data_IF_446875638090
#
_entry.id   IF_446875638090
#
_cell.length_a   1.000
_cell.length_b   1.000
_cell.length_c   1.000
_cell.angle_alpha   90.00
_cell.angle_beta   90.00
_cell.angle_gamma   90.00
#
_symmetry.space_group_name_H-M   'P 1'
#
loop_
_entity.id
_entity.type
_entity.pdbx_description
1 polymer ?
#
# COMPACT_ATOMS: atom_id res chain seq x y z
N UNK A 1 6.55 -7.56 -12.29
CA UNK A 1 6.34 -6.65 -12.13
C UNK A 1 4.98 -5.88 -13.31
N UNK A 2 5.05 -4.71 -12.82
CA UNK A 2 4.13 -4.23 -13.98
C UNK A 2 4.24 -3.72 -15.60
N UNK A 3 3.26 -4.78 -16.12
CA UNK A 3 4.00 -4.20 -17.78
C UNK A 3 2.71 -3.57 -18.50
N UNK A 4 3.30 -2.75 -19.84
CA UNK A 4 2.93 -1.74 -20.18
C UNK A 4 1.09 -2.43 -20.68
N UNK A 5 0.37 -2.13 -20.32
CA UNK A 5 -1.35 -2.82 -20.81
C UNK A 5 -1.72 -2.40 -22.13
N UNK A 6 -0.81 -1.03 -22.50
CA UNK A 6 -1.63 0.27 -23.83
C UNK A 6 -1.80 -1.17 -25.32
N UNK A 7 -0.67 -2.19 -25.63
CA UNK A 7 -0.44 -3.02 -26.54
C UNK A 7 -2.35 -3.69 -26.78
N UNK A 8 -2.98 -4.02 -25.61
CA UNK A 8 -3.99 -5.21 -25.82
C UNK A 8 -5.51 -4.17 -25.08
N UNK A 9 -4.73 -3.11 -24.30
CA UNK A 9 -6.06 -2.75 -23.75
C UNK A 9 -7.19 -1.97 -24.35
N UNK A 10 -6.29 -1.45 -26.11
CA UNK A 10 -7.30 -0.95 -27.14
C UNK A 10 -7.64 -1.83 -28.02
N UNK A 11 -7.27 -2.73 -28.07
CA UNK A 11 -7.22 -3.73 -29.25
C UNK A 11 -8.43 -5.00 -29.06
N UNK A 12 -9.99 -4.46 -29.77
CA UNK A 12 -11.02 -5.25 -29.77
C UNK A 12 -10.56 -6.63 -30.27
N UNK A 13 -9.77 -7.29 -30.72
CA UNK A 13 -9.63 -8.70 -30.81
C UNK A 13 -8.60 -8.82 -29.69
N UNK A 14 -8.60 -9.06 -28.81
CA UNK A 14 -8.01 -9.46 -27.33
C UNK A 14 -9.68 -9.41 -26.35
N UNK A 15 -9.86 -10.64 -26.42
CA UNK A 15 -10.82 -10.93 -25.23
C UNK A 15 -10.71 -11.05 -23.75
N UNK A 16 -9.73 -11.34 -23.98
CA UNK A 16 -9.45 -11.80 -22.35
C UNK A 16 -8.02 -11.51 -21.82
N UNK A 17 -7.08 -11.30 -20.81
CA UNK A 17 -5.57 -11.55 -20.75
C UNK A 17 -5.95 -12.00 -19.30
N UNK A 18 -4.88 -12.87 -19.04
CA UNK A 18 -4.42 -13.41 -17.78
C UNK A 18 -3.11 -12.98 -17.59
N UNK A 19 -3.13 -12.13 -16.35
CA UNK A 19 -1.65 -12.23 -15.66
C UNK A 19 -1.33 -12.89 -15.05
N UNK A 20 -0.37 -14.04 -15.17
CA UNK A 20 0.27 -14.58 -14.42
C UNK A 20 1.47 -14.72 -14.00
N UNK A 21 1.68 -13.50 -13.62
CA UNK A 21 2.95 -13.39 -13.43
C UNK A 21 4.02 -14.36 -12.75
N UNK A 22 5.07 -14.63 -12.14
CA UNK A 22 5.99 -16.00 -11.82
C UNK A 22 5.30 -16.64 -10.72
N UNK A 23 4.51 -17.89 -11.72
CA UNK A 23 4.24 -18.72 -11.63
C UNK A 23 5.07 -20.14 -10.42
N UNK A 24 6.09 -20.36 -10.48
CA UNK A 24 7.01 -21.01 -9.96
C UNK A 24 6.89 -22.58 -10.66
N UNK A 25 7.31 -23.99 -9.95
CA UNK A 25 7.75 -24.66 -10.37
C UNK A 25 6.47 -25.25 -11.67
N UNK A 26 5.08 -24.99 -10.76
CA UNK A 26 4.09 -25.44 -11.32
C UNK A 26 3.27 -24.29 -12.35
N UNK A 27 3.30 -23.65 -12.54
CA UNK A 27 3.41 -22.18 -12.67
C UNK A 27 2.43 -22.50 -14.35
N UNK A 28 2.97 -23.53 -15.15
CA UNK A 28 2.70 -24.16 -16.27
C UNK A 28 1.39 -24.94 -16.24
N UNK A 29 1.55 -25.64 -15.10
CA UNK A 29 0.35 -26.45 -14.80
C UNK A 29 -0.75 -25.70 -14.65
N UNK A 30 -0.59 -24.70 -13.43
CA UNK A 30 -1.92 -23.59 -12.85
C UNK A 30 -2.58 -22.77 -14.13
N UNK A 31 -1.65 -21.99 -14.73
CA UNK A 31 -1.78 -21.54 -16.45
C UNK A 31 -2.90 -22.56 -17.02
N UNK A 32 -2.57 -23.32 -17.63
CA UNK A 32 -3.05 -24.34 -18.37
C UNK A 32 -4.85 -24.46 -17.65
N UNK A 33 -4.42 -25.12 -16.11
CA UNK A 33 -5.77 -25.65 -15.85
C UNK A 33 -7.10 -23.86 -15.42
N UNK A 34 -6.25 -22.78 -15.32
CA UNK A 34 -7.48 -21.56 -15.74
C UNK A 34 -7.63 -21.36 -16.65
N UNK A 35 -6.85 -22.07 -18.09
CA UNK A 35 -7.12 -21.33 -18.97
C UNK A 35 -8.09 -22.55 -19.61
N UNK A 36 -8.44 -23.94 -19.21
CA UNK A 36 -9.22 -25.06 -19.57
C UNK A 36 -10.56 -24.51 -18.77
N UNK A 37 -10.61 -23.32 -17.37
CA UNK A 37 -11.76 -23.53 -16.91
C UNK A 37 -11.84 -24.77 -15.54
N UNK A 38 -10.58 -25.34 -15.58
CA UNK A 38 -10.51 -26.60 -14.33
C UNK A 38 -10.00 -25.76 -12.87
N UNK A 39 -9.78 -24.37 -12.97
CA UNK A 39 -9.61 -23.39 -12.03
C UNK A 39 -10.01 -22.20 -12.17
N UNK A 40 -10.81 -21.53 -11.03
CA UNK A 40 -11.03 -20.33 -11.40
C UNK A 40 -10.01 -19.25 -10.58
N UNK A 41 -10.39 -18.15 -11.98
CA UNK A 41 -8.79 -17.25 -11.49
C UNK A 41 -9.50 -16.66 -9.87
N UNK A 42 -8.81 -15.91 -8.78
CA UNK A 42 -9.27 -15.21 -7.52
C UNK A 42 -7.81 -14.28 -7.81
N UNK A 43 -6.95 -14.28 -8.39
CA UNK A 43 -5.73 -13.05 -7.68
C UNK A 43 -6.20 -11.88 -7.92
N UNK A 44 -6.13 -10.92 -7.05
CA UNK A 44 -6.07 -9.14 -7.50
C UNK A 44 -4.86 -8.45 -7.44
N UNK A 45 -5.01 -7.93 -8.58
CA UNK A 45 -3.87 -6.57 -8.40
C UNK A 45 -3.01 -6.26 -7.36
N UNK A 46 -1.92 -6.37 -7.15
CA UNK A 46 -1.22 -5.98 -6.13
C UNK A 46 -0.82 -4.49 -6.74
N UNK A 47 -0.66 -4.02 -7.69
CA UNK A 47 -0.29 -2.77 -8.41
C UNK A 47 -1.69 -1.84 -8.76
N UNK A 48 -1.82 -0.69 -9.17
CA UNK A 48 -1.77 0.08 -10.19
C UNK A 48 -1.55 0.09 -11.63
N UNK A 49 -2.02 -0.52 -12.19
CA UNK A 49 -1.80 -0.40 -14.49
C UNK A 49 -2.51 0.88 -14.75
N UNK A 50 -1.57 1.51 -15.41
CA UNK A 50 -1.67 3.08 -16.03
C UNK A 50 -1.20 2.38 -17.40
N UNK A 51 -2.25 3.80 -17.96
CA UNK A 51 -1.84 4.02 -19.26
C UNK A 51 -0.87 3.63 -20.07
N UNK A 52 0.18 4.70 -19.29
CA UNK A 52 1.77 4.82 -20.30
C UNK A 52 2.23 4.70 -18.74
N UNK A 53 3.55 4.57 -19.00
CA UNK A 53 4.74 4.23 -18.20
C UNK A 53 4.73 6.36 -17.78
N UNK A 54 4.44 6.85 -18.35
CA UNK A 54 4.75 8.73 -18.16
C UNK A 54 3.90 9.02 -17.33
N UNK A 55 2.28 7.92 -16.93
CA UNK A 55 1.62 8.63 -15.89
C UNK A 55 1.91 8.10 -14.47
N UNK A 56 2.72 7.50 -14.08
CA UNK A 56 3.66 6.71 -13.32
C UNK A 56 4.45 8.49 -12.82
N UNK A 57 3.90 8.87 -10.73
CA UNK A 57 5.05 10.16 -10.63
C UNK A 57 6.22 10.24 -10.42
N UNK A 58 6.54 8.29 -10.64
CA UNK A 58 8.11 8.33 -10.90
C UNK A 58 9.18 8.34 -12.09
N UNK A 59 8.02 8.30 -12.87
CA UNK A 59 9.03 8.25 -14.37
C UNK A 59 9.54 9.69 -14.87
N UNK A 60 9.71 10.87 -14.25
CA UNK A 60 10.64 11.52 -14.83
C UNK A 60 12.00 11.69 -13.55
N UNK A 61 11.54 11.07 -12.54
CA UNK A 61 13.13 11.31 -11.46
C UNK A 61 13.14 9.81 -11.75
N UNK A 62 13.14 8.76 -12.01
CA UNK A 62 13.62 7.50 -11.57
C UNK A 62 15.19 7.32 -12.16
N UNK A 63 15.11 7.92 -13.51
CA UNK A 63 16.77 7.97 -14.40
C UNK A 63 17.56 9.36 -13.83
N UNK A 64 17.25 10.16 -12.94
CA UNK A 64 17.85 11.69 -13.09
C UNK A 64 19.35 11.75 -12.40
N UNK A 65 19.31 10.57 -12.12
CA UNK A 65 21.22 10.49 -11.79
C UNK A 65 21.29 9.07 -11.55
N UNK A 66 22.83 8.50 -12.20
CA UNK A 66 23.01 7.18 -11.61
C UNK A 66 23.51 6.88 -10.43
N UNK A 67 23.66 7.87 -9.34
CA UNK A 67 24.15 7.79 -7.74
C UNK A 67 22.92 8.30 -6.71
N UNK A 68 21.58 8.44 -7.23
CA UNK A 68 20.41 8.92 -6.05
C UNK A 68 19.05 8.92 -7.26
N UNK A 69 18.28 8.22 -6.64
CA UNK A 69 16.48 8.65 -6.68
C UNK A 69 16.16 9.52 -5.95
N UNK A 70 15.59 10.75 -6.18
CA UNK A 70 14.85 11.26 -5.00
C UNK A 70 13.32 11.37 -5.72
N UNK A 71 12.61 10.36 -4.44
CA UNK A 71 11.26 9.98 -4.16
C UNK A 71 10.31 10.92 -3.86
N UNK A 72 10.37 11.94 -4.97
CA UNK A 72 9.42 13.25 -4.68
C UNK A 72 8.03 13.18 -4.69
N UNK A 73 7.38 12.07 -5.00
CA UNK A 73 6.39 11.62 -4.75
C UNK A 73 5.67 11.46 -2.99
N UNK A 74 6.59 10.97 -2.56
CA UNK A 74 6.55 10.45 -0.89
C UNK A 74 5.75 9.17 -0.92
N UNK A 75 4.27 9.65 -0.43
CA UNK A 75 3.00 8.60 0.46
C UNK A 75 2.69 8.46 -1.29
N UNK A 76 2.17 9.20 -2.28
CA UNK A 76 1.75 9.28 -2.94
C UNK A 76 1.91 7.99 -4.44
N UNK A 77 2.40 6.68 -4.23
CA UNK A 77 2.77 5.72 -5.18
C UNK A 77 1.48 4.79 -5.60
N UNK A 78 1.00 4.40 -6.43
CA UNK A 78 0.72 2.99 -6.90
C UNK A 78 -0.88 3.96 -6.72
N UNK A 79 -2.00 2.94 -6.10
CA UNK A 79 -3.00 3.47 -6.09
C UNK A 79 -3.33 4.95 -5.21
N UNK A 80 -2.39 5.29 -3.94
CA UNK A 80 -2.21 6.50 -3.31
C UNK A 80 -2.47 7.35 -3.99
N UNK A 81 -1.23 7.42 -5.23
CA UNK A 81 -1.60 8.53 -6.40
C UNK A 81 -2.35 8.44 -6.50
N UNK A 82 -2.92 7.50 -7.58
CA UNK A 82 -3.84 7.42 -8.67
C UNK A 82 -5.53 8.05 -8.31
N UNK A 83 -5.59 7.58 -7.41
CA UNK A 83 -6.98 7.70 -6.29
C UNK A 83 -7.06 9.22 -5.51
N UNK A 84 -5.72 9.46 -5.25
CA UNK A 84 -5.81 11.43 -4.62
C UNK A 84 -5.60 12.42 -5.52
N UNK A 85 -4.23 12.41 -6.57
CA UNK A 85 -4.18 13.13 -7.52
C UNK A 85 -4.83 13.85 -8.12
N UNK A 86 -5.26 14.71 -8.41
CA UNK A 86 -6.37 15.78 -9.32
C UNK A 86 -6.20 15.15 -11.05
N UNK A 87 -7.16 14.56 -11.64
CA UNK A 87 -6.72 14.04 -12.90
C UNK A 87 -5.86 13.10 -12.55
N UNK A 88 -5.66 11.99 -12.03
CA UNK A 88 -4.63 10.96 -11.92
C UNK A 88 -5.57 9.58 -12.25
N UNK A 89 -6.93 9.66 -11.81
CA UNK A 89 -7.65 8.32 -11.35
C UNK A 89 -7.95 8.29 -13.25
N UNK A 90 -8.20 8.71 -14.14
CA UNK A 90 -8.38 8.88 -15.66
C UNK A 90 -7.06 8.03 -16.25
N UNK A 91 -6.26 8.05 -15.61
CA UNK A 91 -5.10 7.46 -16.36
C UNK A 91 -4.47 6.26 -15.98
N UNK A 92 -5.40 5.32 -15.46
CA UNK A 92 -5.46 4.20 -15.16
C UNK A 92 -6.35 3.21 -15.82
N UNK A 93 -5.77 1.75 -16.44
CA UNK A 93 -6.16 0.71 -17.28
C UNK A 93 -7.26 -0.16 -15.88
N UNK A 94 -6.08 -0.69 -15.35
CA UNK A 94 -6.46 -1.11 -14.29
C UNK A 94 -6.13 -0.42 -12.58
N UNK A 95 -7.58 -0.53 -11.72
CA UNK A 95 -6.93 -0.50 -10.68
C UNK A 95 -6.61 -1.47 -9.24
N UNK A 96 -5.42 -0.50 -8.76
CA UNK A 96 -5.55 -1.58 -7.21
C UNK A 96 -6.51 -2.62 -6.57
N UNK A 97 -6.37 -3.73 -6.59
CA UNK A 97 -7.02 -4.77 -5.80
C UNK A 97 -8.18 -5.81 -7.06
N UNK A 98 -7.75 -5.02 -8.71
CA UNK A 98 -8.87 -5.63 -9.69
C UNK A 98 -8.70 -6.23 -9.80
N UNK A 99 -9.33 -7.53 -10.49
CA UNK A 99 -9.28 -9.02 -10.86
C UNK A 99 -10.73 -9.90 -10.96
N UNK A 100 -10.98 -10.69 -11.71
CA UNK A 100 -12.01 -11.18 -12.15
C UNK A 100 -11.91 -12.43 -11.88
N UNK A 101 -13.02 -13.57 -12.08
CA UNK A 101 -13.31 -14.22 -12.02
C UNK A 101 -14.32 -15.03 -12.71
N UNK A 102 -14.38 -16.30 -12.91
CA UNK A 102 -15.27 -17.33 -13.97
C UNK A 102 -17.26 -17.18 -13.08
N UNK A 103 -16.93 -16.48 -11.66
CA UNK A 103 -18.15 -16.65 -11.09
C UNK A 103 -18.37 -15.07 -10.56
N UNK A 104 -19.54 -14.63 -9.95
CA UNK A 104 -20.08 -13.64 -9.48
C UNK A 104 -19.90 -13.54 -7.93
N UNK A 105 -19.83 -12.80 -7.14
CA UNK A 105 -20.13 -12.79 -5.64
C UNK A 105 -21.03 -11.39 -5.29
N UNK A 106 -21.64 -11.51 -4.37
CA UNK A 106 -21.90 -10.76 -3.47
C UNK A 106 -20.93 -10.33 -2.36
N UNK A 107 -20.42 -8.89 -2.52
CA UNK A 107 -19.93 -8.63 -0.59
C UNK A 107 -20.50 -7.38 -0.25
N UNK A 108 -21.08 -8.19 1.20
CA UNK A 108 -22.25 -7.39 1.44
C UNK A 108 -21.83 -7.17 3.46
N UNK A 109 -21.25 -6.14 3.55
CA UNK A 109 -21.33 -5.93 5.03
C UNK A 109 -22.34 -5.55 6.06
N UNK A 110 -21.86 -6.18 6.94
CA UNK A 110 -22.39 -5.92 7.58
C UNK A 110 -23.02 -5.74 9.43
N UNK A 111 -21.72 -5.66 10.06
CA UNK A 111 -21.40 -4.53 10.88
C UNK A 111 -20.23 -4.12 11.17
N UNK A 112 -19.85 -2.89 11.70
CA UNK A 112 -18.21 -2.53 12.12
C UNK A 112 -18.36 -1.90 13.23
N UNK A 113 -17.67 -1.41 13.77
CA UNK A 113 -17.56 -1.21 15.09
C UNK A 113 -16.12 -1.02 16.29
N UNK A 114 -15.78 -0.46 16.84
CA UNK A 114 -13.94 -0.67 17.30
C UNK A 114 -14.54 -0.89 18.77
N UNK A 115 -13.32 -1.82 19.18
CA UNK A 115 -13.24 -2.77 20.37
C UNK A 115 -11.99 -2.97 21.05
N UNK A 116 -12.00 -2.49 22.17
CA UNK A 116 -10.15 -2.61 22.76
C UNK A 116 -9.21 -2.16 21.93
N UNK A 117 -9.08 -0.92 20.99
CA UNK A 117 -8.52 -0.30 20.05
C UNK A 117 -7.95 -1.07 19.04
N UNK A 118 -9.17 -2.32 18.66
CA UNK A 118 -9.02 -2.86 17.41
C UNK A 118 -10.32 -2.15 16.59
N UNK A 119 -10.50 -1.75 15.67
CA UNK A 119 -11.35 -1.84 14.68
C UNK A 119 -11.82 -2.81 13.90
N UNK A 120 -13.08 -3.32 13.70
CA UNK A 120 -13.40 -4.88 13.06
C UNK A 120 -15.02 -4.61 12.52
N UNK A 121 -14.85 -5.48 11.20
CA UNK A 121 -15.70 -5.38 10.45
C UNK A 121 -16.04 -6.57 9.86
N UNK A 122 -17.78 -6.93 10.08
CA UNK A 122 -18.01 -8.20 9.39
C UNK A 122 -18.46 -7.81 8.15
N UNK A 123 -18.38 -9.02 7.26
CA UNK A 123 -18.45 -9.08 5.58
C UNK A 123 -19.06 -10.59 5.19
N UNK A 124 -20.21 -10.50 4.79
CA UNK A 124 -20.77 -11.74 4.71
C UNK A 124 -20.24 -11.58 2.62
N UNK A 125 -19.63 -12.90 2.60
CA UNK A 125 -19.76 -13.29 0.71
C UNK A 125 -20.33 -14.13 0.46
N UNK A 126 -21.10 -14.24 -0.56
CA UNK A 126 -21.43 -15.04 -1.05
C UNK A 126 -21.02 -15.42 -2.67
N UNK A 127 -20.98 -16.42 -2.84
CA UNK A 127 -20.79 -16.84 -4.42
C UNK A 127 -22.29 -16.93 -5.24
N UNK A 128 -22.57 -15.78 -5.81
CA UNK A 128 -23.70 -15.55 -6.49
C UNK A 128 -24.04 -16.44 -8.24
N UNK A 129 -22.99 -16.56 -8.46
CA UNK A 129 -22.51 -17.01 -9.83
C UNK A 129 -22.58 -18.66 -10.52
N UNK A 130 -21.94 -19.45 -11.12
CA UNK A 130 -22.25 -21.00 -11.70
C UNK A 130 -21.33 -21.55 -11.43
N UNK A 131 -20.29 -21.10 -11.16
CA UNK A 131 -19.32 -21.96 -10.11
C UNK A 131 -18.20 -21.99 -9.24
N UNK A 132 -17.92 -22.41 -8.51
CA UNK A 132 -17.41 -22.49 -7.35
C UNK A 132 -15.54 -21.76 -8.00
N UNK A 133 -15.90 -20.59 -6.37
CA UNK A 133 -14.78 -19.75 -6.69
C UNK A 133 -14.05 -19.16 -5.40
N UNK A 134 -13.38 -18.01 -5.73
CA UNK A 134 -12.68 -17.62 -4.44
C UNK A 134 -12.86 -15.95 -4.24
N UNK A 135 -13.19 -15.18 -3.32
CA UNK A 135 -12.83 -13.68 -3.44
C UNK A 135 -12.48 -13.32 -2.10
N UNK A 136 -11.58 -12.06 -2.59
CA UNK A 136 -10.47 -11.10 -1.53
C UNK A 136 -11.95 -10.04 -1.45
N UNK A 137 -11.89 -10.13 0.04
CA UNK A 137 -12.73 -8.68 0.72
C UNK A 137 -11.23 -7.79 0.98
N UNK A 138 -11.64 -6.38 1.01
CA UNK A 138 -10.55 -5.72 1.05
C UNK A 138 -11.46 -4.23 1.69
N UNK A 139 -10.45 -3.98 3.14
CA UNK A 139 -10.72 -2.79 3.94
C UNK A 139 -10.19 -1.62 3.56
N UNK A 140 -10.73 -0.41 3.38
CA UNK A 140 -9.93 0.80 3.08
C UNK A 140 -10.72 1.90 3.77
N UNK A 141 -9.31 2.67 4.83
CA UNK A 141 -9.46 4.44 5.34
C UNK A 141 -9.47 4.95 4.60
N UNK A 142 -10.26 6.04 4.91
CA UNK A 142 -10.07 7.24 4.18
C UNK A 142 -9.82 8.46 5.42
N UNK A 143 -8.87 8.79 6.06
CA UNK A 143 -7.64 9.38 6.60
C UNK A 143 -8.80 10.83 6.78
N UNK A 144 -8.54 11.65 7.92
CA UNK A 144 -9.15 13.18 7.74
C UNK A 144 -7.81 13.75 7.12
N UNK A 145 -8.03 14.87 6.00
CA UNK A 145 -7.12 15.88 5.58
C UNK A 145 -6.77 16.67 6.82
N UNK A 146 -5.97 16.80 7.58
CA UNK A 146 -5.76 17.70 8.24
C UNK A 146 -3.93 18.51 8.34
N UNK A 147 -3.02 18.50 9.08
CA UNK A 147 -1.64 18.70 8.95
C UNK A 147 -0.85 18.60 7.86
N UNK A 148 -1.25 16.94 8.44
CA UNK A 148 -0.30 15.96 7.63
C UNK A 148 -1.25 15.57 6.40
N UNK A 149 -0.72 15.55 5.15
CA UNK A 149 -1.02 15.13 4.02
C UNK A 149 -1.14 13.73 4.29
N UNK A 150 -2.34 13.18 3.32
CA UNK A 150 -3.26 11.58 3.29
C UNK A 150 -3.52 11.45 1.97
N UNK A 151 -3.53 9.89 1.53
CA UNK A 151 -4.05 9.72 0.36
C UNK A 151 -5.67 9.43 0.58
N UNK A 152 -6.54 9.57 -0.78
CA UNK A 152 -7.92 9.55 -0.39
C UNK A 152 -8.13 8.20 0.45
N UNK A 153 -7.90 6.75 0.11
CA UNK A 153 -8.04 5.75 0.88
C UNK A 153 -7.02 4.86 0.92
N UNK A 154 -6.41 4.16 2.19
CA UNK A 154 -5.28 3.71 2.11
C UNK A 154 -6.02 2.02 2.76
N UNK A 155 -5.30 0.70 2.18
CA UNK A 155 -5.64 -0.40 2.75
C UNK A 155 -5.34 -0.86 3.83
N UNK A 156 -6.13 -1.23 4.97
CA UNK A 156 -5.76 -1.09 6.24
C UNK A 156 -6.13 -3.09 6.44
N UNK A 157 -6.64 -3.90 5.90
CA UNK A 157 -6.90 -5.25 5.78
C UNK A 157 -7.45 -5.42 4.96
N UNK A 158 -7.44 -7.04 4.58
CA UNK A 158 -7.56 -8.10 3.24
C UNK A 158 -7.48 -9.52 3.78
N UNK A 159 -8.63 -10.09 3.43
CA UNK A 159 -9.05 -11.51 3.51
C UNK A 159 -9.80 -12.31 2.40
N UNK A 160 -9.25 -13.39 1.95
CA UNK A 160 -9.82 -14.35 0.79
C UNK A 160 -10.62 -15.31 1.39
N UNK A 161 -11.62 -15.44 0.91
CA UNK A 161 -12.44 -16.47 1.24
C UNK A 161 -12.21 -17.95 0.98
N UNK A 162 -12.52 -18.67 1.55
CA UNK A 162 -12.43 -20.52 0.97
C UNK A 162 -13.05 -20.65 -0.27
N UNK A 163 -12.44 -21.42 -1.24
CA UNK A 163 -13.48 -22.17 -2.03
C UNK A 163 -14.92 -22.21 -1.43
N UNK A 164 -15.99 -21.52 -2.16
CA UNK A 164 -17.73 -21.40 -2.09
C UNK A 164 -18.02 -22.01 -3.44
N UNK A 165 -18.92 -22.82 -3.13
CA UNK A 165 -19.71 -23.58 -3.77
C UNK A 165 -21.01 -22.36 -4.19
N UNK A 166 -21.48 -22.44 -5.61
CA UNK A 166 -22.56 -21.81 -6.24
C UNK A 166 -24.11 -21.47 -5.14
N UNK A 167 -24.33 -20.45 -4.70
CA UNK A 167 -24.56 -19.71 -3.77
C UNK A 167 -24.52 -20.22 -2.05
N UNK A 168 -23.34 -20.24 -1.87
CA UNK A 168 -22.19 -20.61 -0.68
C UNK A 168 -21.93 -19.12 0.00
N UNK A 169 -22.35 -19.06 0.99
CA UNK A 169 -21.79 -18.15 1.44
C UNK A 169 -20.52 -18.28 2.91
N UNK A 170 -20.24 -17.36 3.19
CA UNK A 170 -18.78 -17.15 4.40
C UNK A 170 -18.91 -15.73 4.71
N UNK A 171 -19.00 -15.98 6.33
CA UNK A 171 -18.62 -14.87 7.07
C UNK A 171 -17.05 -14.35 7.56
N UNK A 172 -16.83 -13.18 6.96
CA UNK A 172 -15.16 -12.73 7.50
C UNK A 172 -15.03 -12.00 8.40
N UNK A 173 -14.07 -11.82 9.32
CA UNK A 173 -14.20 -10.73 10.33
C UNK A 173 -12.33 -10.44 10.27
N UNK A 174 -13.04 -9.14 9.52
CA UNK A 174 -11.51 -8.08 9.26
C UNK A 174 -11.38 -6.71 10.58
N UNK A 175 -9.79 -7.35 10.81
CA UNK A 175 -9.42 -6.04 11.71
C UNK A 175 -8.21 -6.04 11.97
N UNK A 176 -7.93 -4.49 12.29
CA UNK A 176 -6.86 -3.99 12.56
C UNK A 176 -6.92 -2.92 13.78
N UNK A 177 -5.79 -2.55 14.16
CA UNK A 177 -5.42 -1.53 15.29
C UNK A 177 -5.70 -0.30 14.63
N UNK A 178 -6.06 0.54 15.83
CA UNK A 178 -6.53 2.02 15.76
C UNK A 178 -5.09 2.71 15.23
N UNK A 179 -3.95 2.15 15.66
CA UNK A 179 -2.72 2.95 15.62
C UNK A 179 -2.38 2.96 13.96
N UNK A 180 -3.01 1.53 13.65
CA UNK A 180 -2.05 0.91 12.53
C UNK A 180 -2.33 2.70 11.19
N UNK A 181 -3.96 3.38 11.40
CA UNK A 181 -4.07 4.20 10.99
C UNK A 181 -3.45 5.31 11.00
N UNK A 182 -2.69 5.42 11.78
CA UNK A 182 -1.50 6.85 12.05
C UNK A 182 -1.05 7.13 10.71
N UNK A 183 -0.39 8.75 10.74
CA UNK A 183 0.64 8.94 9.40
C UNK A 183 1.79 9.37 10.40
N UNK A 184 2.98 9.16 9.84
CA UNK A 184 3.87 9.50 9.95
C UNK A 184 4.54 11.14 9.85
N UNK A 185 4.56 12.46 11.00
CA UNK A 185 5.07 13.49 10.85
C UNK A 185 6.38 13.78 10.94
N UNK A 186 6.97 13.47 9.66
CA UNK A 186 8.92 13.83 9.63
C UNK A 186 9.12 15.53 10.18
N UNK A 187 8.06 16.08 9.53
CA UNK A 187 8.71 18.33 9.27
C UNK A 187 8.29 18.47 11.33
N UNK A 188 7.24 17.66 11.70
CA UNK A 188 6.85 18.16 12.99
C UNK A 188 5.97 19.22 13.11
N UNK A 189 4.73 18.73 12.02
CA UNK A 189 3.48 19.50 11.89
C UNK A 189 2.62 19.63 12.76
N UNK A 190 2.54 18.66 13.70
CA UNK A 190 1.70 17.83 14.69
C UNK A 190 3.14 17.40 15.92
N UNK A 191 3.86 16.68 15.82
CA UNK A 191 4.95 16.10 16.24
C UNK A 191 5.88 15.70 15.57
N UNK A 192 7.52 16.20 15.64
CA UNK A 192 7.89 15.68 15.29
C UNK A 192 8.83 14.35 15.11
N UNK A 193 9.26 13.30 13.92
CA UNK A 193 8.94 12.06 14.27
C UNK A 193 8.29 11.05 14.55
N UNK A 194 7.22 11.64 15.10
CA UNK A 194 5.92 10.59 15.55
C UNK A 194 5.31 10.18 14.49
N UNK A 195 4.35 8.92 15.08
CA UNK A 195 3.22 8.60 14.40
C UNK A 195 1.77 9.04 14.85
N UNK A 196 1.49 9.95 14.37
CA UNK A 196 0.14 10.69 14.83
C UNK A 196 -1.19 10.14 13.83
N UNK A 197 -1.99 9.95 15.16
CA UNK A 197 -3.61 10.02 14.53
C UNK A 197 -4.08 11.51 14.49
N UNK A 198 -4.66 12.45 13.38
CA UNK A 198 -5.07 13.63 13.62
C UNK A 198 -6.30 13.35 13.71
N UNK A 199 -6.74 14.55 14.85
CA UNK A 199 -8.71 14.86 14.78
C UNK A 199 -9.24 14.49 13.41
N UNK A 200 -10.32 14.04 13.53
CA UNK A 200 -11.65 14.04 12.52
C UNK A 200 -11.95 12.63 12.24
N UNK A 201 -13.02 12.63 11.04
CA UNK A 201 -13.02 11.30 10.91
C UNK A 201 -12.45 9.98 10.27
N UNK A 202 -11.96 9.08 10.29
CA UNK A 202 -11.90 7.78 9.47
C UNK A 202 -12.83 7.13 9.34
N UNK A 203 -12.98 7.22 7.43
CA UNK A 203 -14.41 6.72 6.67
C UNK A 203 -13.75 5.33 6.54
N UNK A 204 -14.70 4.49 6.79
CA UNK A 204 -14.56 3.02 6.31
C UNK A 204 -15.30 2.40 5.07
N UNK A 205 -14.60 1.97 4.18
CA UNK A 205 -15.10 1.22 3.19
C UNK A 205 -14.46 0.00 2.82
N UNK A 206 -15.72 -1.17 2.26
CA UNK A 206 -15.39 -2.31 1.89
C UNK A 206 -15.55 -2.51 0.63
N UNK A 207 -14.87 -3.56 0.06
CA UNK A 207 -15.51 -4.25 -1.14
C UNK A 207 -14.37 -5.26 -2.20
N UNK A 208 -14.29 -4.75 -3.18
CA UNK A 208 -13.22 -6.15 -3.85
C UNK A 208 -12.01 -5.64 -4.65
N UNK A 209 -11.85 -3.90 -4.92
CA UNK A 209 -10.84 -3.28 -5.67
C UNK A 209 -10.89 -2.12 -4.37
N UNK A 210 -10.13 -0.83 -4.97
CA UNK A 210 -10.12 0.51 -4.12
C UNK A 210 -10.95 1.48 -5.09
N UNK A 211 -11.50 0.65 -5.84
CA UNK A 211 -12.89 1.45 -7.16
C UNK A 211 -14.28 0.68 -6.94
N UNK A 212 -13.87 -0.45 -6.34
CA UNK A 212 -15.18 -0.93 -5.92
C UNK A 212 -15.13 -1.29 -4.45
N UNK A 213 -15.81 -0.25 -3.97
CA UNK A 213 -15.96 -0.39 -2.58
C UNK A 213 -17.23 1.05 -1.88
N UNK A 214 -17.74 0.14 -0.86
CA UNK A 214 -19.05 0.64 -0.47
C UNK A 214 -18.71 1.48 0.43
N UNK A 215 -19.10 2.50 0.74
CA UNK A 215 -18.83 3.10 2.29
C UNK A 215 -19.84 2.74 3.39
N UNK A 216 -18.96 2.47 4.35
CA UNK A 216 -19.75 1.44 5.60
C UNK A 216 -20.56 2.72 6.32
N UNK A 217 -21.74 2.61 7.05
CA UNK A 217 -22.25 3.46 7.96
C UNK A 217 -21.66 4.17 9.44
N UNK A 218 -20.59 3.15 9.76
CA UNK A 218 -19.75 2.61 10.39
C UNK A 218 -18.04 4.25 10.28
N UNK A 219 -17.90 5.47 11.69
CA UNK A 219 -16.91 5.50 10.88
C UNK A 219 -16.44 6.08 12.27
N UNK A 220 -14.97 5.69 12.28
CA UNK A 220 -14.28 6.02 13.27
C UNK A 220 -13.96 7.28 13.64
N UNK A 221 -14.38 8.34 14.83
CA UNK A 221 -14.08 9.45 14.97
C UNK A 221 -13.24 9.73 16.21
N UNK A 222 -12.49 10.71 15.84
CA UNK A 222 -10.93 11.05 17.06
C UNK A 222 -11.24 12.37 17.41
N UNK A 223 -11.47 12.95 18.50
CA UNK A 223 -11.39 14.25 18.85
C UNK A 223 -10.42 14.92 18.93
N UNK A 224 -9.42 14.65 19.45
CA UNK A 224 -7.84 15.10 19.55
C UNK A 224 -6.84 14.06 18.87
N UNK A 225 -5.88 15.29 18.47
CA UNK A 225 -4.48 14.32 17.52
C UNK A 225 -4.16 13.59 19.16
N UNK A 226 -3.78 12.37 18.61
CA UNK A 226 -3.20 11.11 19.51
C UNK A 226 -1.85 10.64 19.22
N UNK A 227 -0.42 11.16 20.00
CA UNK A 227 0.29 10.38 19.32
C UNK A 227 0.80 8.96 19.57
N UNK A 228 0.73 8.18 18.39
CA UNK A 228 0.85 6.69 18.84
C UNK A 228 2.23 5.67 19.11
N UNK A 229 3.53 6.72 18.49
CA UNK A 229 4.59 6.10 18.61
C UNK A 229 5.76 7.01 18.54
N UNK A 230 6.77 7.67 19.43
CA UNK A 230 7.48 8.67 18.99
C UNK A 230 8.96 7.92 18.35
N UNK A 231 9.20 8.14 17.37
CA UNK A 231 10.83 7.68 17.08
C UNK A 231 11.82 9.08 17.18
N UNK A 232 12.57 8.48 16.33
CA UNK A 232 13.68 9.28 15.68
C UNK A 232 14.11 10.06 14.53
N UNK A 233 14.58 11.03 14.53
CA UNK A 233 14.92 11.75 12.98
C UNK A 233 16.32 10.82 12.39
N UNK A 234 16.51 9.97 12.94
CA UNK A 234 17.73 9.38 12.33
C UNK A 234 18.20 8.92 10.95
N UNK A 235 16.86 8.16 10.33
CA UNK A 235 16.89 8.22 8.57
C UNK A 235 16.09 9.79 7.79
N UNK A 236 15.74 11.02 8.36
CA UNK A 236 15.49 11.88 7.36
C UNK A 236 16.47 12.34 6.25
N UNK A 237 15.86 12.27 5.25
CA UNK A 237 16.35 12.63 4.01
C UNK A 237 17.25 14.11 4.06
N UNK A 238 18.62 14.01 4.32
CA UNK A 238 19.42 15.14 3.85
C UNK A 238 19.42 16.06 2.39
N UNK A 239 18.89 15.15 1.98
CA UNK A 239 19.34 16.08 0.27
C UNK A 239 18.14 15.82 -0.51
N UNK A 240 17.08 15.54 0.10
CA UNK A 240 15.35 15.79 -0.88
C UNK A 240 15.11 17.11 -0.39
N UNK A 241 14.67 17.58 -1.79
CA UNK A 241 14.61 19.01 -1.74
C UNK A 241 13.47 19.45 -1.38
N UNK A 242 12.04 18.42 -2.16
CA UNK A 242 10.68 19.06 -2.62
C UNK A 242 9.96 17.37 -2.52
N UNK A 243 8.89 17.40 -2.31
CA UNK A 243 7.56 16.63 -1.57
C UNK A 243 6.16 16.85 -2.30
N UNK A 244 5.69 15.64 -3.00
CA UNK A 244 4.50 15.70 -3.42
C UNK A 244 3.00 16.16 -2.42
N UNK A 245 2.24 17.19 -2.64
CA UNK A 245 0.99 16.81 -1.59
C UNK A 245 -0.07 16.44 -2.39
N UNK A 246 -1.09 16.42 -1.90
CA UNK A 246 -2.58 15.55 -1.89
C UNK A 246 -3.32 15.96 -3.11
N UNK A 247 -2.49 17.68 -3.45
CA UNK A 247 -3.36 18.11 -4.43
C UNK A 247 -2.96 18.20 -5.69
N UNK A 248 -1.50 17.79 -5.79
CA UNK A 248 -0.48 17.61 -7.01
C UNK A 248 0.65 18.48 -6.97
N UNK A 249 0.98 19.58 -5.94
CA UNK A 249 1.99 20.60 -6.12
C UNK A 249 2.64 19.73 -4.90
N UNK A 250 3.65 20.39 -4.80
CA UNK A 250 5.04 20.84 -4.30
C UNK A 250 5.06 21.27 -2.96
N UNK A 251 5.34 20.82 -1.70
CA UNK A 251 6.07 21.62 -0.99
C UNK A 251 7.71 21.15 -0.90
N UNK A 252 8.36 22.73 -0.49
CA UNK A 252 9.91 22.54 -0.33
C UNK A 252 10.00 21.82 1.21
N UNK A 253 10.86 20.91 1.04
CA UNK A 253 11.48 20.43 2.30
C UNK A 253 12.98 21.19 3.33
N UNK A 254 12.78 21.52 4.79
CA UNK A 254 13.73 22.07 4.88
C UNK A 254 15.15 20.85 4.83
N UNK A 255 16.12 21.34 4.16
CA UNK A 255 17.22 20.12 4.25
C UNK A 255 17.89 20.42 5.82
N UNK A 256 18.07 19.09 6.35
CA UNK A 256 18.58 18.78 7.36
C UNK A 256 19.87 19.28 7.44
N UNK A 257 20.95 20.02 7.41
CA UNK A 257 21.88 20.61 7.94
C UNK A 257 22.92 19.36 8.73
N UNK A 258 23.86 19.19 7.91
CA UNK A 258 24.85 18.61 8.99
C UNK A 258 25.40 18.70 10.85
N UNK A 259 24.51 19.69 11.02
CA UNK A 259 25.08 20.60 12.40
C UNK A 259 23.24 20.54 13.34
N UNK A 260 22.83 19.68 12.70
CA UNK A 260 21.29 20.10 13.53
C UNK A 260 21.29 19.17 14.60
N UNK A 261 21.48 20.09 15.83
CA UNK A 261 20.96 19.66 17.46
C UNK A 261 20.70 17.99 17.81
N UNK A 262 19.18 17.96 17.01
CA UNK A 262 19.16 17.04 16.43
C UNK A 262 19.60 15.51 15.93
N UNK A 263 20.59 16.03 14.92
CA UNK A 263 21.04 14.68 14.51
C UNK A 263 22.62 14.07 14.82
N UNK A 264 22.70 14.97 15.68
CA UNK A 264 23.76 14.70 16.97
C UNK A 264 23.46 13.78 17.94
N UNK A 265 21.64 14.11 18.29
CA UNK A 265 21.68 12.81 19.36
C UNK A 265 21.41 11.85 18.67
N UNK A 266 21.11 11.35 17.50
CA UNK A 266 20.53 10.22 15.96
C UNK A 266 22.82 9.06 16.76
N UNK A 267 23.54 10.11 16.74
CA UNK A 267 24.94 9.30 16.84
C UNK A 267 25.15 8.82 17.99
N UNK A 268 24.53 8.82 19.14
CA UNK A 268 24.53 8.59 20.70
C UNK A 268 23.57 7.34 20.42
N UNK A 269 22.98 6.76 19.59
CA UNK A 269 22.37 5.56 19.92
C UNK A 269 23.68 4.15 20.18
N UNK A 270 23.76 4.24 21.24
CA UNK A 270 24.88 2.98 21.72
C UNK A 270 24.66 1.90 20.44
N UNK A 271 25.79 1.42 19.84
CA UNK A 271 25.70 0.26 18.80
C UNK A 271 25.12 -0.85 19.32
N UNK A 272 24.47 -1.22 20.52
CA UNK A 272 24.04 -2.17 20.72
C UNK A 272 22.47 -2.69 20.27
N UNK A 273 21.91 -1.32 19.46
CA UNK A 273 20.69 -1.13 18.54
C UNK A 273 20.32 -1.02 17.30
N UNK A 274 21.52 -1.61 16.22
CA UNK A 274 21.56 -1.64 15.26
C UNK A 274 21.51 -3.05 15.01
N UNK A 275 20.33 -3.78 14.22
CA UNK A 275 19.40 -5.08 14.02
C UNK A 275 20.79 -6.31 13.35
N UNK A 276 21.40 -6.92 14.47
CA UNK A 276 21.94 -8.09 14.34
C UNK A 276 23.12 -8.13 13.91
N UNK A 277 23.86 -6.69 13.43
CA UNK A 277 24.95 -6.55 12.72
C UNK A 277 25.84 -5.69 13.20
N UNK A 278 26.79 -6.22 14.65
CA UNK A 278 27.81 -5.62 15.29
C UNK A 278 28.96 -4.75 14.82
N UNK A 279 29.72 -3.96 14.85
CA UNK A 279 30.90 -3.08 14.03
C UNK A 279 32.00 -4.16 14.22
N UNK A 280 31.60 -5.00 15.49
CA UNK A 280 32.59 -6.44 15.72
C UNK A 280 32.48 -7.72 14.02
N UNK A 281 31.13 -7.64 14.07
CA UNK A 281 30.34 -8.83 13.30
C UNK A 281 31.60 -8.23 11.75
N UNK A 282 30.93 -6.87 11.61
CA UNK A 282 31.45 -6.80 10.10
C UNK A 282 33.32 -6.61 10.17
N UNK A 283 33.81 -6.40 11.53
CA UNK A 283 35.48 -6.49 11.61
C UNK A 283 35.72 -7.91 11.24
N UNK A 284 35.17 -8.75 11.58
CA UNK A 284 35.32 -10.49 11.80
C UNK A 284 35.01 -10.72 10.39
N UNK A 285 34.25 -10.10 9.38
CA UNK A 285 34.27 -10.78 8.41
C UNK A 285 35.30 -10.35 7.32
N UNK A 286 35.28 -9.45 7.42
CA UNK A 286 36.74 -8.64 6.96
C UNK A 286 37.99 -8.99 6.94
N UNK A 287 37.90 -9.27 7.99
CA UNK A 287 39.04 -10.01 8.78
C UNK A 287 39.41 -11.57 8.29
N UNK A 288 38.19 -11.79 7.84
CA UNK A 288 37.61 -13.33 7.35
C UNK A 288 38.12 -13.26 5.70
N UNK A 289 37.64 -12.49 5.47
CA UNK A 289 37.65 -12.01 3.73
C UNK A 289 37.73 -10.70 3.54
N UNK A 290 39.15 -10.34 3.48
CA UNK A 290 39.92 -8.61 2.83
C UNK A 290 38.80 -8.23 2.08
N UNK A 291 38.66 -9.13 1.07
CA UNK A 291 37.55 -8.56 -0.27
C UNK A 291 36.15 -8.60 -0.02
N UNK A 292 35.31 -9.02 0.87
CA UNK A 292 34.13 -9.06 1.23
C UNK A 292 33.52 -7.86 1.13
N UNK A 293 32.88 -7.07 0.26
CA UNK A 293 31.73 -5.80 -0.07
C UNK A 293 31.03 -6.46 0.70
N UNK A 294 30.46 -5.52 1.64
CA UNK A 294 29.53 -5.75 2.81
C UNK A 294 28.54 -4.63 2.31
N UNK A 295 27.36 -4.78 1.86
CA UNK A 295 26.22 -4.00 1.24
C UNK A 295 24.88 -4.26 2.22
N UNK A 296 24.87 -2.98 2.78
CA UNK A 296 24.16 -3.10 4.09
C UNK A 296 23.00 -2.47 3.24
N UNK A 297 21.93 -3.42 3.26
CA UNK A 297 20.44 -3.03 2.15
C UNK A 297 19.56 -2.43 2.98
#
# INVERSE_FOLDING_TARGET
GMVDTSWFAEDDLISSVLFAFQGGMEGGTAAAELLLGEGNPSGKLSDTLAKSLQDYPSSESFHESRDYVDYVEDIYVGYRYFETIPGAREKVNYPFGFGLSYTTFEVKPLEAGENHGNIQVRVQVTNTGSCAGKEVVQIYVGKPQGKLGKPDKELVAFEKTRLLQTGESQLLLLQWKVSDMASFDDLGKVRKAAYVLEKGTYVIYAGTSVRDVEKLSYSYVLEEDVITEQLTTKLAPTSLKKRMLADGTFEELPLMQANDPNASEIGKLKDEQTDGFTPTMMNDIKAADPTAKINLI
#
